data_IF_260885249641
#
_entry.id   IF_260885249641
#
_cell.length_a   1.000
_cell.length_b   1.000
_cell.length_c   1.000
_cell.angle_alpha   90.00
_cell.angle_beta   90.00
_cell.angle_gamma   90.00
#
_symmetry.space_group_name_H-M   'P 1'
#
loop_
_entity.id
_entity.type
_entity.pdbx_description
1 polymer ?
#
# COMPACT_ATOMS: atom_id res chain seq x y z
N UNK A 1 -1.08 -26.70 -6.20
CA UNK A 1 -1.19 -25.77 -7.15
C UNK A 1 0.28 -25.42 -7.81
N UNK A 2 0.26 -25.40 -8.98
CA UNK A 2 1.54 -25.42 -9.88
C UNK A 2 1.19 -24.09 -10.86
N UNK A 3 2.32 -23.39 -10.93
CA UNK A 3 2.22 -21.68 -11.26
C UNK A 3 3.92 -21.42 -12.25
N UNK A 4 3.59 -20.67 -13.07
CA UNK A 4 4.69 -20.30 -14.05
C UNK A 4 5.76 -19.44 -13.46
N UNK A 5 6.95 -19.28 -12.55
CA UNK A 5 7.78 -18.62 -12.17
C UNK A 5 8.23 -17.77 -13.37
N UNK A 6 8.11 -16.21 -12.78
CA UNK A 6 8.97 -14.86 -13.23
C UNK A 6 10.27 -14.79 -13.22
N UNK A 7 10.75 -15.00 -12.51
CA UNK A 7 12.09 -15.29 -11.60
C UNK A 7 12.73 -16.22 -11.21
N UNK A 8 13.39 -16.99 -11.07
CA UNK A 8 14.31 -17.99 -10.62
C UNK A 8 15.39 -17.76 -9.99
N UNK A 9 15.90 -17.88 -8.96
CA UNK A 9 15.04 -18.28 -7.74
C UNK A 9 14.59 -16.75 -7.01
N UNK A 10 13.55 -17.00 -6.44
CA UNK A 10 12.70 -15.83 -5.76
C UNK A 10 11.51 -16.23 -4.73
N UNK A 11 11.15 -15.07 -4.51
CA UNK A 11 10.00 -15.05 -3.40
C UNK A 11 8.70 -15.29 -4.71
N UNK A 12 7.65 -15.62 -4.46
CA UNK A 12 6.04 -15.68 -5.20
C UNK A 12 5.35 -15.54 -4.24
N UNK A 13 4.09 -14.62 -4.30
CA UNK A 13 2.74 -14.34 -3.47
C UNK A 13 2.27 -14.96 -4.09
N UNK A 14 0.93 -16.07 -4.01
CA UNK A 14 0.32 -16.74 -4.52
C UNK A 14 -0.75 -15.70 -4.36
N UNK A 15 -1.67 -15.38 -5.13
CA UNK A 15 -3.44 -14.36 -4.80
C UNK A 15 -4.33 -15.39 -5.10
N UNK A 16 -5.49 -15.52 -4.49
CA UNK A 16 -6.72 -16.76 -4.84
C UNK A 16 -7.53 -15.78 -5.13
N UNK A 17 -8.41 -16.19 -5.62
CA UNK A 17 -9.78 -15.18 -5.89
C UNK A 17 -10.50 -15.56 -4.88
N UNK A 18 -11.54 -14.07 -4.40
CA UNK A 18 -12.70 -14.95 -3.17
C UNK A 18 -13.61 -16.09 -3.73
N UNK A 19 -14.30 -16.13 -3.09
CA UNK A 19 -15.36 -17.44 -3.27
C UNK A 19 -16.47 -16.75 -3.06
N UNK A 20 -17.91 -17.24 -3.72
CA UNK A 20 -18.61 -16.10 -2.99
C UNK A 20 -19.51 -17.12 -2.58
N UNK A 21 -20.12 -17.15 -1.12
CA UNK A 21 -20.85 -17.92 -0.24
C UNK A 21 -22.08 -17.23 -0.81
N UNK A 22 -22.85 -18.30 -0.60
CA UNK A 22 -24.19 -18.30 -0.36
C UNK A 22 -25.14 -18.91 0.18
N UNK A 23 -26.65 -18.88 0.38
CA UNK A 23 -26.81 -20.00 1.66
C UNK A 23 -27.45 -19.48 3.31
N UNK A 24 -27.49 -20.68 4.10
CA UNK A 24 -27.20 -20.25 5.18
C UNK A 24 -26.31 -20.23 6.07
N UNK A 25 -25.91 -18.84 7.21
CA UNK A 25 -25.11 -18.99 7.75
C UNK A 25 -24.31 -20.39 8.45
N UNK A 26 -25.17 -21.07 8.69
CA UNK A 26 -24.73 -22.23 9.20
C UNK A 26 -24.62 -23.25 8.45
N UNK A 27 -24.66 -23.30 7.24
CA UNK A 27 -24.29 -24.52 6.26
C UNK A 27 -24.58 -23.39 4.65
N UNK A 28 -23.33 -22.87 4.54
CA UNK A 28 -23.02 -22.34 3.41
C UNK A 28 -22.89 -23.27 1.97
N UNK A 29 -23.40 -22.76 0.96
CA UNK A 29 -22.62 -23.02 -0.26
C UNK A 29 -21.38 -22.06 -0.46
N UNK A 30 -20.44 -22.79 -0.98
CA UNK A 30 -19.60 -21.94 -1.90
C UNK A 30 -19.35 -22.11 -3.00
N UNK A 31 -19.24 -20.97 -3.72
CA UNK A 31 -19.07 -21.01 -5.28
C UNK A 31 -18.09 -20.45 -5.65
N UNK A 32 -16.68 -21.43 -6.27
CA UNK A 32 -15.44 -20.94 -6.65
C UNK A 32 -15.66 -20.05 -8.37
N UNK A 33 -14.76 -19.30 -8.23
CA UNK A 33 -14.67 -18.59 -9.69
C UNK A 33 -14.14 -19.24 -10.77
N UNK A 34 -14.57 -19.64 -12.07
CA UNK A 34 -13.87 -20.41 -12.91
C UNK A 34 -12.59 -20.30 -13.33
N UNK A 35 -12.04 -21.50 -13.52
CA UNK A 35 -10.66 -21.67 -13.29
C UNK A 35 -9.87 -20.87 -14.33
N UNK A 36 -8.89 -19.85 -14.29
CA UNK A 36 -8.40 -19.06 -15.54
C UNK A 36 -6.83 -19.48 -15.73
N UNK A 37 -6.71 -19.92 -16.55
CA UNK A 37 -5.26 -20.34 -16.98
C UNK A 37 -3.97 -19.45 -17.82
N UNK A 38 -3.63 -18.95 -16.30
CA UNK A 38 -2.86 -17.43 -16.80
C UNK A 38 -1.25 -17.76 -17.49
N UNK A 39 -0.91 -19.45 -17.13
CA UNK A 39 0.18 -19.32 -17.65
C UNK A 39 0.56 -19.69 -19.01
N UNK A 40 1.96 -19.39 -19.56
CA UNK A 40 2.06 -19.32 -21.44
C UNK A 40 1.65 -20.51 -22.01
N UNK A 41 1.33 -20.93 -22.84
CA UNK A 41 1.06 -22.03 -23.28
C UNK A 41 2.43 -23.16 -24.08
N UNK A 42 3.33 -22.42 -24.44
CA UNK A 42 4.44 -23.13 -24.88
C UNK A 42 5.16 -23.59 -23.36
N UNK A 43 5.01 -22.97 -22.17
CA UNK A 43 5.67 -23.25 -20.55
C UNK A 43 4.39 -24.51 -19.95
N UNK A 44 3.38 -24.32 -20.81
CA UNK A 44 2.44 -25.71 -20.46
C UNK A 44 2.72 -26.80 -21.14
N UNK A 45 3.17 -26.24 -22.15
CA UNK A 45 3.43 -27.74 -23.48
C UNK A 45 4.29 -28.15 -22.83
N UNK A 46 5.59 -27.57 -22.81
CA UNK A 46 7.28 -27.91 -21.91
C UNK A 46 6.98 -28.67 -21.46
N UNK A 47 6.40 -27.91 -20.42
CA UNK A 47 6.18 -29.08 -18.84
C UNK A 47 5.08 -30.65 -18.63
N UNK A 48 4.02 -30.59 -19.60
CA UNK A 48 3.35 -31.44 -20.33
C UNK A 48 2.18 -31.53 -19.12
N UNK A 49 2.17 -30.13 -18.91
CA UNK A 49 0.97 -29.71 -17.70
C UNK A 49 -0.57 -30.26 -18.19
N UNK A 50 -0.75 -30.48 -19.51
CA UNK A 50 -2.23 -31.01 -19.99
C UNK A 50 -2.78 -32.39 -19.70
N UNK A 51 -1.78 -32.86 -18.99
CA UNK A 51 -2.33 -34.35 -18.37
C UNK A 51 -2.56 -34.09 -17.06
N UNK A 52 -3.25 -35.70 -16.55
CA UNK A 52 -3.78 -35.92 -15.03
C UNK A 52 -2.67 -36.25 -14.17
N UNK A 53 -1.31 -36.51 -14.19
CA UNK A 53 -0.26 -37.16 -13.78
C UNK A 53 0.15 -35.79 -13.57
N UNK A 54 0.40 -35.16 -12.29
CA UNK A 54 1.33 -34.26 -11.94
C UNK A 54 2.66 -34.46 -12.41
N UNK A 55 3.21 -32.88 -12.68
CA UNK A 55 4.55 -33.07 -13.15
C UNK A 55 5.47 -33.21 -12.01
N UNK A 56 6.72 -34.00 -12.41
CA UNK A 56 8.28 -33.75 -12.20
C UNK A 56 8.48 -32.07 -11.86
N UNK A 57 7.93 -31.62 -10.96
CA UNK A 57 8.50 -30.23 -11.18
C UNK A 57 9.24 -29.77 -9.81
N UNK A 58 10.25 -28.88 -9.96
CA UNK A 58 10.60 -28.15 -8.42
C UNK A 58 9.61 -28.11 -7.74
N UNK A 59 9.68 -28.44 -6.24
CA UNK A 59 8.56 -27.57 -5.46
C UNK A 59 8.88 -26.47 -4.72
N UNK A 60 7.94 -25.45 -4.31
CA UNK A 60 8.56 -24.21 -3.75
C UNK A 60 7.90 -24.79 -1.93
N UNK A 61 8.73 -23.84 -1.00
CA UNK A 61 8.63 -23.94 0.22
C UNK A 61 7.72 -22.64 0.38
N UNK A 62 6.49 -23.22 1.42
CA UNK A 62 5.87 -22.34 1.91
C UNK A 62 6.41 -21.95 3.05
N UNK A 63 6.27 -20.34 2.94
CA UNK A 63 6.93 -20.02 4.27
C UNK A 63 5.87 -19.36 5.02
N UNK A 64 5.17 -18.98 4.54
CA UNK A 64 3.18 -18.28 5.22
C UNK A 64 2.19 -18.25 4.53
N UNK A 65 1.43 -18.31 5.49
CA UNK A 65 0.03 -18.74 4.59
C UNK A 65 -1.03 -17.54 5.09
N UNK A 66 -2.13 -16.84 5.04
CA UNK A 66 -2.75 -15.82 5.41
C UNK A 66 -4.14 -16.03 4.90
N UNK A 67 -5.06 -15.97 5.24
CA UNK A 67 -6.86 -15.67 4.71
C UNK A 67 -7.39 -14.57 5.23
N UNK A 68 -7.44 -13.90 4.47
CA UNK A 68 -8.46 -12.64 4.28
C UNK A 68 -10.25 -12.66 3.71
N UNK A 69 -10.72 -11.80 4.66
CA UNK A 69 -11.91 -11.72 4.14
C UNK A 69 -12.56 -9.89 4.18
N UNK A 70 -14.26 -10.11 4.09
CA UNK A 70 -14.14 -8.73 4.08
C UNK A 70 -13.49 -7.72 4.93
N UNK A 71 -13.75 -8.31 6.06
CA UNK A 71 -13.26 -7.48 7.50
C UNK A 71 -12.19 -6.92 7.90
N UNK A 72 -11.44 -7.96 7.51
CA UNK A 72 -9.75 -7.91 7.33
C UNK A 72 -9.04 -7.59 5.82
N UNK A 73 -9.96 -7.26 4.83
CA UNK A 73 -9.22 -6.88 4.06
C UNK A 73 -8.63 -5.53 3.75
N UNK A 74 -7.28 -5.50 3.25
CA UNK A 74 -6.84 -3.70 3.09
C UNK A 74 -6.77 -3.61 1.37
N UNK A 75 -7.34 -4.68 0.57
CA UNK A 75 -7.38 -4.36 -0.66
C UNK A 75 -7.16 -2.79 -1.61
N UNK A 76 -7.02 -2.13 -1.85
CA UNK A 76 -5.88 -2.48 -2.91
C UNK A 76 -4.45 -2.98 -2.35
N UNK A 77 -3.89 -2.21 -0.92
CA UNK A 77 -2.87 -2.12 -0.52
C UNK A 77 -2.10 -3.12 -0.08
N UNK A 78 -2.79 -4.00 -0.14
CA UNK A 78 -1.83 -5.43 0.28
C UNK A 78 -1.15 -6.50 -0.88
N UNK A 79 -1.98 -6.00 -2.14
CA UNK A 79 -1.18 -6.28 -3.27
C UNK A 79 0.32 -5.90 -3.73
N UNK A 80 1.28 -7.05 -3.73
CA UNK A 80 2.30 -6.54 -3.58
C UNK A 80 2.92 -5.82 -5.15
N UNK A 81 3.69 -4.89 -5.10
CA UNK A 81 4.53 -5.04 -6.42
C UNK A 81 5.42 -6.14 -7.03
N UNK A 82 5.44 -6.32 -7.99
CA UNK A 82 6.87 -6.83 -8.98
C UNK A 82 7.98 -6.64 -8.69
N UNK A 83 9.10 -7.66 -9.02
CA UNK A 83 10.13 -6.96 -8.67
C UNK A 83 10.53 -6.38 -9.97
N UNK A 84 10.09 -6.69 -10.93
CA UNK A 84 10.16 -5.83 -11.98
C UNK A 84 9.19 -4.55 -11.97
N UNK A 85 8.81 -4.17 -11.65
CA UNK A 85 7.86 -3.35 -11.05
C UNK A 85 8.42 -2.48 -10.49
N UNK A 86 9.15 -2.75 -9.26
CA UNK A 86 9.80 -1.70 -8.19
C UNK A 86 11.16 -1.70 -8.85
N UNK A 87 11.33 -2.35 -9.91
CA UNK A 87 13.05 -2.22 -10.41
C UNK A 87 13.10 -0.85 -11.50
N UNK A 88 11.37 -0.75 -12.25
CA UNK A 88 11.01 0.08 -13.40
C UNK A 88 11.10 1.54 -12.54
N UNK A 89 9.83 1.54 -11.12
CA UNK A 89 10.41 2.85 -10.44
C UNK A 89 11.17 3.43 -9.67
N UNK A 90 12.42 2.23 -9.63
CA UNK A 90 13.92 3.17 -9.03
C UNK A 90 14.62 3.59 -10.59
N UNK A 91 14.00 2.91 -11.64
CA UNK A 91 14.64 4.09 -12.76
C UNK A 91 14.19 4.75 -13.43
N UNK A 92 13.04 5.09 -13.05
CA UNK A 92 12.38 6.55 -13.03
C UNK A 92 13.00 7.66 -12.05
N UNK A 93 13.39 6.53 -10.45
CA UNK A 93 13.60 7.75 -9.90
C UNK A 93 15.29 7.43 -9.51
N UNK A 94 16.25 7.54 -10.22
CA UNK A 94 17.56 7.89 -10.75
C UNK A 94 18.26 7.78 -9.23
N UNK A 95 18.24 9.20 -8.52
CA UNK A 95 18.35 9.56 -7.66
C UNK A 95 18.24 9.97 -6.81
N UNK A 96 16.95 9.40 -5.91
CA UNK A 96 16.47 9.35 -5.21
C UNK A 96 16.84 8.27 -3.72
N UNK A 97 16.93 8.98 -2.89
CA UNK A 97 17.39 7.99 -1.46
C UNK A 97 16.35 7.11 -0.79
N UNK A 98 15.03 8.17 -1.28
CA UNK A 98 13.31 7.20 -0.85
C UNK A 98 12.78 8.09 -1.36
N UNK A 99 11.63 7.44 -1.94
CA UNK A 99 10.37 7.74 -2.26
C UNK A 99 9.37 7.86 -1.49
N UNK A 100 8.13 8.68 -1.92
CA UNK A 100 7.19 9.33 -1.51
C UNK A 100 6.34 8.73 -2.11
N UNK A 101 5.07 8.40 -1.30
CA UNK A 101 3.55 8.28 -1.67
C UNK A 101 2.52 8.73 -0.83
N UNK A 102 1.85 9.46 -1.58
CA UNK A 102 0.40 10.25 -0.86
C UNK A 102 -0.47 8.84 -1.28
N UNK A 103 -1.23 9.25 0.18
CA UNK A 103 -2.62 8.24 0.41
C UNK A 103 -3.84 8.30 0.83
N UNK A 104 -4.52 8.13 0.67
CA UNK A 104 -5.89 8.58 1.41
C UNK A 104 -6.34 7.81 2.30
N UNK A 105 -6.83 7.88 3.12
CA UNK A 105 -7.56 7.57 4.72
C UNK A 105 -8.02 6.30 4.29
N UNK A 106 -8.75 5.79 3.58
CA UNK A 106 -9.20 4.52 2.58
C UNK A 106 -8.89 3.55 2.39
N UNK A 107 -7.51 3.53 2.65
CA UNK A 107 -6.02 2.51 2.37
C UNK A 107 -4.96 2.43 2.55
N UNK A 108 -5.18 2.23 3.69
CA UNK A 108 -4.21 2.52 5.43
C UNK A 108 -2.78 1.19 4.64
N UNK A 109 -1.83 1.90 4.86
CA UNK A 109 -0.51 2.03 4.67
C UNK A 109 0.00 0.40 5.56
N UNK A 110 -0.47 -0.85 5.13
CA UNK A 110 0.13 -1.59 6.19
C UNK A 110 1.29 -2.62 6.11
N UNK A 111 2.03 -2.63 4.82
CA UNK A 111 2.89 -3.24 4.14
C UNK A 111 4.27 -2.27 4.76
N UNK A 112 4.76 -2.99 5.47
CA UNK A 112 6.08 -2.27 5.59
C UNK A 112 7.82 -2.85 4.64
N UNK A 113 7.55 -4.10 4.37
CA UNK A 113 8.86 -4.53 3.59
C UNK A 113 8.47 -4.33 1.94
N UNK A 114 7.30 -4.61 1.69
CA UNK A 114 6.76 -4.11 0.39
C UNK A 114 6.07 -2.89 -0.32
N UNK A 115 5.91 -2.76 -1.35
CA UNK A 115 5.17 -1.57 -1.82
C UNK A 115 4.07 -2.29 -2.96
N UNK A 116 2.71 -1.52 -1.67
CA UNK A 116 1.62 -2.10 -2.96
C UNK A 116 1.87 -1.47 -4.24
N UNK A 117 0.85 -2.82 -5.35
CA UNK A 117 1.16 -2.56 -7.17
C UNK A 117 0.03 -1.05 -7.46
N UNK A 118 -0.70 -0.87 -6.32
CA UNK A 118 -1.47 0.67 -6.54
C UNK A 118 -0.54 1.77 -6.67
N UNK A 119 0.67 1.83 -5.91
CA UNK A 119 1.58 3.20 -6.03
C UNK A 119 2.53 2.55 -7.61
N UNK A 120 2.54 2.08 -8.07
CA UNK A 120 3.10 1.80 -9.15
C UNK A 120 2.37 1.44 -10.34
N UNK A 121 0.99 1.52 -10.15
CA UNK A 121 -0.18 2.12 -10.94
C UNK A 121 -0.64 3.45 -11.53
N UNK A 122 -1.05 4.14 -9.76
CA UNK A 122 -1.61 5.13 -9.73
C UNK A 122 -0.19 6.20 -10.13
N UNK A 123 0.98 6.03 -10.26
CA UNK A 123 2.05 6.94 -10.17
C UNK A 123 2.12 8.19 -10.10
N UNK A 124 1.48 8.40 -8.61
CA UNK A 124 1.34 10.29 -8.35
C UNK A 124 2.41 10.00 -6.73
N UNK A 125 3.79 10.47 -7.01
CA UNK A 125 4.25 11.01 -5.55
C UNK A 125 4.10 12.12 -5.74
N UNK A 126 3.98 12.90 -5.83
CA UNK A 126 4.38 14.65 -5.83
C UNK A 126 3.25 15.16 -5.51
N UNK A 127 1.67 14.66 -5.36
CA UNK A 127 0.45 15.59 -5.01
C UNK A 127 -0.61 14.77 -4.57
N UNK A 128 -1.44 14.93 -2.97
CA UNK A 128 -2.37 14.33 -2.75
C UNK A 128 -3.86 15.15 -3.09
N UNK A 129 -4.58 14.24 -3.46
CA UNK A 129 -6.02 14.46 -3.44
C UNK A 129 -6.77 14.06 -2.22
N UNK A 130 -7.65 14.81 -1.67
CA UNK A 130 -8.44 14.50 -0.99
C UNK A 130 -9.61 15.26 -0.73
N UNK A 131 -11.27 14.93 0.01
CA UNK A 131 -12.22 15.44 0.29
C UNK A 131 -12.50 15.58 1.40
N UNK A 132 -12.91 16.20 1.66
CA UNK A 132 -13.49 16.48 3.49
C UNK A 132 -14.69 17.57 3.75
N UNK A 133 -15.06 17.42 4.48
CA UNK A 133 -16.45 17.96 5.10
C UNK A 133 -15.93 18.94 5.85
N UNK A 134 -16.70 20.81 5.90
CA UNK A 134 -16.25 22.08 6.92
C UNK A 134 -16.55 21.32 7.81
N UNK A 135 -15.49 21.76 9.28
CA UNK A 135 -15.30 20.86 10.20
C UNK A 135 -14.57 19.96 10.68
N UNK A 136 -14.49 18.85 9.87
CA UNK A 136 -14.13 17.91 9.86
C UNK A 136 -12.40 17.88 10.25
N UNK A 137 -11.70 16.76 10.72
CA UNK A 137 -10.76 16.23 11.12
C UNK A 137 -9.96 15.55 10.37
N UNK A 138 -9.88 16.23 9.54
CA UNK A 138 -9.24 15.52 8.24
C UNK A 138 -7.89 14.78 8.07
N UNK A 139 -7.35 13.57 7.58
CA UNK A 139 -6.57 12.48 7.99
C UNK A 139 -6.22 11.90 6.87
N UNK A 140 -4.88 11.94 5.71
CA UNK A 140 -3.97 11.42 5.14
C UNK A 140 -2.94 10.58 5.60
N UNK A 141 -2.51 9.75 4.35
CA UNK A 141 -0.85 9.32 4.76
C UNK A 141 -0.05 9.75 3.87
N UNK A 142 0.73 9.94 4.31
CA UNK A 142 1.92 9.17 3.23
C UNK A 142 3.27 8.25 3.77
N UNK A 143 3.27 7.19 2.56
CA UNK A 143 4.20 6.10 2.54
C UNK A 143 5.59 6.86 2.25
N UNK A 144 6.84 6.34 3.14
CA UNK A 144 8.19 6.87 2.58
C UNK A 144 8.60 5.50 2.65
N UNK A 145 9.21 5.37 1.39
CA UNK A 145 9.72 3.75 0.87
C UNK A 145 11.48 4.32 0.80
N UNK A 146 11.84 3.59 1.76
CA UNK A 146 13.60 3.44 2.01
C UNK A 146 14.31 3.08 0.67
N UNK A 147 14.43 3.37 -0.48
CA UNK A 147 14.29 3.01 -1.70
C UNK A 147 16.19 2.50 -1.74
N UNK A 148 17.34 3.24 -1.51
CA UNK A 148 18.24 2.73 -2.25
C UNK A 148 19.28 2.88 -0.49
N UNK A 149 19.00 3.70 0.50
CA UNK A 149 19.29 4.04 1.92
C UNK A 149 18.51 4.28 3.16
N UNK A 150 19.21 3.68 3.98
CA UNK A 150 18.32 3.67 5.43
C UNK A 150 17.80 5.58 5.39
N UNK A 151 16.75 5.90 5.81
CA UNK A 151 16.19 7.64 5.89
C UNK A 151 16.57 7.74 7.56
N UNK A 152 17.11 8.47 7.78
CA UNK A 152 17.29 8.86 9.45
C UNK A 152 16.56 9.89 9.78
N UNK A 153 15.91 9.75 11.21
CA UNK A 153 15.92 11.49 11.49
C UNK A 153 14.59 12.07 10.65
N UNK A 154 13.40 11.27 10.54
CA UNK A 154 12.67 11.80 9.44
C UNK A 154 11.50 13.12 10.23
N UNK A 155 11.72 13.82 9.20
CA UNK A 155 11.02 14.80 9.51
C UNK A 155 9.53 15.77 8.43
N UNK A 156 8.62 16.32 9.23
CA UNK A 156 8.07 16.39 8.61
C UNK A 156 7.52 17.82 8.70
N UNK A 157 8.01 18.74 7.70
CA UNK A 157 7.64 20.68 7.82
C UNK A 157 6.20 20.72 6.93
N UNK A 158 5.14 21.90 7.46
CA UNK A 158 4.18 22.16 7.17
C UNK A 158 4.37 23.56 6.52
N UNK A 159 3.34 23.82 5.47
CA UNK A 159 2.74 24.75 4.64
C UNK A 159 1.75 25.06 4.92
N UNK A 160 1.28 26.39 4.84
CA UNK A 160 -0.29 26.61 4.87
C UNK A 160 -0.77 26.50 3.68
N UNK A 161 -1.78 25.40 3.49
CA UNK A 161 -2.86 24.95 2.12
C UNK A 161 -3.49 26.77 2.48
N UNK A 162 -3.67 27.15 0.55
CA UNK A 162 -4.59 28.54 0.53
C UNK A 162 -5.34 28.22 -0.06
N UNK A 163 -6.68 28.28 -0.42
CA UNK A 163 -7.25 28.14 -1.30
C UNK A 163 -7.09 29.37 -2.73
N UNK A 164 -6.84 28.82 -4.02
CA UNK A 164 -6.71 29.42 -4.85
C UNK A 164 -7.28 30.51 -5.55
N UNK A 165 -8.72 30.23 -5.33
CA UNK A 165 -9.78 31.24 -5.46
C UNK A 165 -10.36 32.38 -4.50
N UNK A 166 -10.30 32.12 -3.42
CA UNK A 166 -10.26 33.26 -2.16
C UNK A 166 -9.63 33.72 -1.53
N UNK A 167 -8.12 32.58 -1.50
CA UNK A 167 -6.86 33.56 -0.37
C UNK A 167 -7.13 32.93 0.65
N UNK A 168 -8.36 31.92 1.37
CA UNK A 168 -7.93 31.69 2.20
C UNK A 168 -7.16 31.01 3.09
N UNK A 169 -6.60 30.60 4.20
CA UNK A 169 -5.67 29.84 4.77
C UNK A 169 -5.91 28.99 5.55
N UNK A 170 -5.22 27.54 5.48
CA UNK A 170 -5.33 26.38 6.58
C UNK A 170 -4.14 26.69 7.06
N UNK A 171 -3.30 27.35 8.63
CA UNK A 171 -2.77 27.72 8.83
C UNK A 171 -1.74 26.52 9.29
N UNK A 172 -0.26 26.54 8.60
CA UNK A 172 0.57 24.91 8.93
C UNK A 172 0.26 24.57 10.61
N UNK A 173 0.45 25.32 11.59
CA UNK A 173 0.15 25.05 13.03
C UNK A 173 -1.22 24.25 13.06
N UNK A 174 -1.79 24.10 12.19
CA UNK A 174 -2.98 23.40 11.94
C UNK A 174 -2.62 21.79 11.81
N UNK A 175 -1.72 21.51 11.22
CA UNK A 175 -1.34 20.11 10.58
C UNK A 175 -0.34 19.82 11.95
N UNK A 176 -0.69 18.30 11.98
CA UNK A 176 0.26 17.28 12.65
C UNK A 176 1.07 16.08 12.17
N UNK A 177 1.89 15.73 12.25
CA UNK A 177 2.08 14.57 11.79
C UNK A 177 2.63 13.59 13.46
N UNK A 178 1.26 12.55 13.14
CA UNK A 178 1.56 11.66 14.88
C UNK A 178 2.49 10.42 14.63
N UNK A 179 3.31 10.13 13.89
CA UNK A 179 4.03 9.46 14.35
C UNK A 179 5.29 10.37 14.55
N UNK A 180 5.38 11.52 14.64
CA UNK A 180 7.00 11.76 14.80
C UNK A 180 6.59 13.18 15.98
N UNK A 181 5.13 13.79 16.33
CA UNK A 181 5.08 14.56 17.12
C UNK A 181 3.49 14.04 17.74
N UNK A 182 2.97 14.69 18.76
CA UNK A 182 1.75 14.74 19.48
C UNK A 182 1.68 15.08 20.65
N UNK A 183 0.40 14.88 21.40
CA UNK A 183 0.32 14.99 22.90
C UNK A 183 -0.02 13.86 23.07
N UNK A 184 0.09 13.09 24.65
CA UNK A 184 0.03 11.86 25.06
C UNK A 184 -1.29 12.14 25.94
N UNK A 185 -1.74 11.51 26.37
CA UNK A 185 -2.66 10.85 27.46
C UNK A 185 -3.16 11.86 28.68
N UNK A 186 -1.92 12.03 28.81
CA UNK A 186 -1.78 13.43 29.93
C UNK A 186 -1.52 14.76 29.64
N UNK A 187 -1.85 15.12 28.24
CA UNK A 187 -1.79 16.48 27.82
C UNK A 187 -0.81 17.14 27.91
N UNK A 188 0.83 16.12 27.50
CA UNK A 188 1.96 16.40 27.47
C UNK A 188 2.78 16.29 26.12
N UNK A 189 3.44 17.25 25.43
CA UNK A 189 3.74 17.42 23.96
C UNK A 189 5.13 16.16 24.12
N UNK A 190 4.98 15.67 23.16
CA UNK A 190 6.17 15.09 22.82
C UNK A 190 7.06 14.59 21.04
N UNK A 191 7.91 14.48 20.73
CA UNK A 191 8.12 14.31 19.43
C UNK A 191 9.14 12.94 20.04
N UNK A 192 8.83 12.14 18.23
CA UNK A 192 9.70 10.94 18.31
C UNK A 192 10.38 10.93 17.19
N UNK A 193 11.82 10.96 17.26
CA UNK A 193 12.66 9.91 15.83
C UNK A 193 12.13 8.73 15.58
N UNK A 194 11.72 9.16 14.21
CA UNK A 194 11.25 8.33 13.03
C UNK A 194 12.00 7.80 12.25
N UNK A 195 12.75 6.99 11.69
CA UNK A 195 14.05 6.25 11.01
C UNK A 195 13.23 5.53 9.79
N UNK A 196 13.49 4.66 9.05
CA UNK A 196 13.30 3.86 8.05
C UNK A 196 14.23 3.36 7.59
N UNK A 197 14.67 1.82 7.92
CA UNK A 197 15.36 1.24 7.07
C UNK A 197 15.56 1.00 5.49
N UNK A 198 16.62 0.70 4.99
CA UNK A 198 16.57 0.60 3.70
C UNK A 198 15.82 -0.69 3.29
N UNK A 199 15.01 -0.52 2.11
CA UNK A 199 14.24 -1.20 1.39
C UNK A 199 12.72 -1.55 2.60
N UNK A 200 12.29 -0.85 3.52
CA UNK A 200 11.46 -0.38 4.17
C UNK A 200 10.02 0.55 4.06
N UNK A 201 9.21 0.32 4.47
CA UNK A 201 8.11 1.69 4.47
C UNK A 201 7.63 2.01 5.65
N UNK A 202 7.71 3.15 5.91
CA UNK A 202 7.02 3.84 6.75
C UNK A 202 5.69 4.90 6.47
N UNK A 203 4.87 4.27 7.12
CA UNK A 203 3.49 5.02 7.03
C UNK A 203 3.42 6.56 7.68
N UNK A 204 3.37 7.55 7.26
CA UNK A 204 2.81 9.10 7.96
C UNK A 204 2.08 9.44 8.33
N UNK A 205 0.92 9.16 9.40
CA UNK A 205 -0.37 9.64 9.56
C UNK A 205 -0.47 11.16 9.78
N UNK A 206 -0.83 12.47 8.89
CA UNK A 206 -0.94 13.86 9.12
C UNK A 206 -2.51 13.98 8.97
N UNK A 207 -2.83 14.60 10.12
CA UNK A 207 -3.86 15.25 10.48
C UNK A 207 -3.95 16.72 10.09
N UNK A 208 -5.25 17.47 9.64
CA UNK A 208 -5.38 18.67 10.05
C UNK A 208 -7.02 19.41 10.21
N UNK A 209 -7.49 19.97 11.70
CA UNK A 209 -8.74 20.28 11.06
C UNK A 209 -8.99 21.59 10.47
N UNK A 210 -10.50 20.99 9.80
CA UNK A 210 -10.58 22.39 9.03
C UNK A 210 -11.68 23.51 9.69
N UNK A 211 -11.24 24.57 9.08
CA UNK A 211 -12.58 25.32 9.66
C UNK A 211 -13.82 25.17 9.17
N UNK A 212 -14.93 25.56 10.07
CA UNK A 212 -16.23 25.43 9.26
C UNK A 212 -16.41 26.34 8.28
N UNK A 213 -15.87 27.55 8.62
CA UNK A 213 -16.00 28.89 7.77
C UNK A 213 -15.69 28.92 6.11
N UNK A 214 -14.51 28.03 6.18
CA UNK A 214 -13.83 27.68 5.01
C UNK A 214 -14.88 27.62 3.35
N UNK A 215 -14.58 28.66 2.63
CA UNK A 215 -14.96 28.38 1.17
C UNK A 215 -14.73 27.28 0.79
N UNK A 216 -15.14 26.29 -0.08
CA UNK A 216 -15.21 25.29 -1.21
C UNK A 216 -13.97 25.30 -1.79
N UNK A 217 -12.90 25.02 -2.63
CA UNK A 217 -11.66 24.91 -2.94
C UNK A 217 -11.58 23.69 -4.24
#
# INVERSE_FOLDING_TARGET
LVFQPQTVPGEYYIYYLKNVMSGSPYYPTVNYPAFENTASADWVKKNKLSGKKAPALPAAKVVQFQAINELNSFYPMEVIATSNETARLLKEHPGEKYILFTEDRKFPIRMTTDIPYKWIADNRHDFFYGQADKGEYYVFQLGVWAARSNVENLHVDFSALTNKATGEQIPASSFTCFNTEGTDVTGTVFEKNCSVDKGKVQALWVGTQLPEHLSAG
#
